data_IF_968503542255
#
_entry.id   IF_968503542255
#
_cell.length_a   1.000
_cell.length_b   1.000
_cell.length_c   1.000
_cell.angle_alpha   90.00
_cell.angle_beta   90.00
_cell.angle_gamma   90.00
#
_symmetry.space_group_name_H-M   'P 1'
#
loop_
_entity.id
_entity.type
_entity.pdbx_description
1 polymer ?
#
# COMPACT_ATOMS: atom_id res chain seq x y z
N UNK A 1 42.94 -16.64 9.14
CA UNK A 1 41.46 -16.41 9.84
C UNK A 1 41.16 -14.57 9.71
N UNK A 2 42.08 -13.89 10.43
CA UNK A 2 41.69 -12.84 10.21
C UNK A 2 40.87 -11.92 9.31
N UNK A 3 41.10 -12.11 7.51
CA UNK A 3 40.68 -11.43 6.47
C UNK A 3 39.12 -11.62 6.65
N UNK A 4 38.38 -13.18 7.23
CA UNK A 4 37.30 -12.95 7.27
C UNK A 4 36.53 -12.19 8.14
N UNK A 5 37.38 -11.83 9.40
CA UNK A 5 36.87 -11.19 10.29
C UNK A 5 36.39 -9.85 9.90
N UNK A 6 37.68 -9.26 8.52
CA UNK A 6 37.45 -8.13 8.43
C UNK A 6 36.59 -7.44 7.50
N UNK A 7 36.26 -8.83 6.48
CA UNK A 7 35.29 -8.77 5.37
C UNK A 7 33.65 -8.78 6.26
N UNK A 8 33.42 -9.17 6.92
CA UNK A 8 32.16 -9.80 7.71
C UNK A 8 32.33 -7.96 8.54
N UNK A 9 33.10 -7.90 9.34
CA UNK A 9 32.93 -6.05 9.71
C UNK A 9 32.77 -4.87 8.54
N UNK A 10 33.17 -5.14 7.39
CA UNK A 10 33.27 -4.06 6.10
C UNK A 10 31.67 -4.00 5.73
N UNK A 11 31.14 -5.59 5.56
CA UNK A 11 29.60 -5.41 5.13
C UNK A 11 29.09 -5.45 6.66
N UNK A 12 29.06 -5.12 7.67
CA UNK A 12 28.19 -5.25 8.33
C UNK A 12 28.48 -3.52 8.47
N UNK A 13 29.24 -2.70 8.07
CA UNK A 13 29.67 -1.31 8.19
C UNK A 13 28.91 -0.59 7.19
N UNK A 14 29.00 -1.50 6.47
CA UNK A 14 28.27 -0.63 4.98
C UNK A 14 26.70 -0.95 4.74
N UNK A 15 26.34 -2.05 5.75
CA UNK A 15 24.46 -2.27 6.43
C UNK A 15 24.39 -1.09 6.71
N UNK A 16 25.28 -0.89 8.35
CA UNK A 16 25.20 0.12 8.82
C UNK A 16 25.07 1.64 8.61
N UNK A 17 25.96 2.19 7.37
CA UNK A 17 26.03 3.15 6.38
C UNK A 17 25.09 3.54 5.49
N UNK A 18 23.82 2.50 5.26
CA UNK A 18 22.95 2.54 4.34
C UNK A 18 21.78 3.15 4.72
N UNK A 19 22.22 3.97 5.66
CA UNK A 19 20.04 4.90 6.14
C UNK A 19 19.80 5.76 5.10
N UNK A 20 20.81 5.82 3.94
CA UNK A 20 20.33 6.75 2.86
C UNK A 20 19.29 6.44 1.86
N UNK A 21 19.76 4.27 2.41
CA UNK A 21 18.21 3.38 1.52
C UNK A 21 16.74 3.12 2.48
N UNK A 22 17.43 3.35 3.53
CA UNK A 22 16.23 2.80 4.86
C UNK A 22 14.81 3.64 3.89
N UNK A 23 15.19 5.07 4.50
CA UNK A 23 14.51 6.56 3.88
C UNK A 23 13.54 6.20 2.46
N UNK A 24 15.07 5.93 1.61
CA UNK A 24 14.03 5.93 -0.17
C UNK A 24 12.87 4.94 0.00
N UNK A 25 13.26 3.37 0.52
CA UNK A 25 12.29 2.11 0.76
C UNK A 25 11.30 2.06 1.40
N UNK A 26 11.30 3.01 2.49
CA UNK A 26 10.39 3.37 3.38
C UNK A 26 9.16 3.90 2.42
N UNK A 27 9.69 5.79 1.99
CA UNK A 27 8.93 5.97 1.03
C UNK A 27 7.93 5.14 -0.12
N UNK A 28 8.76 4.35 -0.89
CA UNK A 28 8.57 3.37 -1.80
C UNK A 28 7.12 2.22 -2.00
N UNK A 29 7.45 1.37 -0.07
CA UNK A 29 6.87 0.66 0.00
C UNK A 29 5.63 1.35 0.50
N UNK A 30 5.62 2.76 1.34
CA UNK A 30 4.09 2.88 1.79
C UNK A 30 4.12 3.94 0.61
N UNK A 31 3.69 3.81 -0.86
CA UNK A 31 3.24 4.55 -1.73
C UNK A 31 2.46 2.87 -2.58
N UNK A 32 3.72 1.91 -2.71
CA UNK A 32 3.06 0.75 -3.05
C UNK A 32 1.45 -0.12 -2.11
N UNK A 33 1.95 0.39 -1.33
CA UNK A 33 0.87 -0.31 0.06
C UNK A 33 -0.37 0.85 -0.19
N UNK A 34 -0.14 2.35 -0.31
CA UNK A 34 -1.07 2.73 -0.64
C UNK A 34 -2.01 2.59 -2.31
N UNK A 35 -0.64 2.42 -3.50
CA UNK A 35 -1.83 1.80 -4.51
C UNK A 35 -2.47 0.23 -4.33
N UNK A 36 -1.83 -0.78 -3.74
CA UNK A 36 -2.73 -1.68 -3.40
C UNK A 36 -4.10 -1.67 -3.01
N UNK A 37 -3.72 -0.68 -1.87
CA UNK A 37 -4.81 -0.39 -0.81
C UNK A 37 -6.19 0.10 -1.80
N UNK A 38 -5.96 0.61 -2.95
CA UNK A 38 -6.28 1.84 -4.01
C UNK A 38 -7.03 1.15 -4.60
N UNK A 39 -6.79 0.13 -4.86
CA UNK A 39 -6.80 -1.16 -6.60
C UNK A 39 -8.37 -1.93 -5.61
N UNK A 40 -8.08 -2.12 -4.10
CA UNK A 40 -8.76 -2.79 -3.64
C UNK A 40 -10.26 -2.20 -3.39
N UNK A 41 -10.23 -0.96 -2.97
CA UNK A 41 -11.11 0.20 -2.96
C UNK A 41 -12.21 0.24 -4.04
N UNK A 42 -10.69 0.69 -4.77
CA UNK A 42 -11.78 0.10 -6.49
C UNK A 42 -12.48 -0.58 -7.15
N UNK A 43 -12.11 -2.00 -7.05
CA UNK A 43 -13.27 -3.11 -6.94
C UNK A 43 -14.19 -3.56 -6.29
N UNK A 44 -14.79 -2.78 -4.48
CA UNK A 44 -15.41 -2.74 -3.68
C UNK A 44 -16.00 -1.83 -4.63
N UNK A 45 -16.10 -0.68 -4.63
CA UNK A 45 -16.79 0.27 -5.08
C UNK A 45 -17.32 0.28 -6.60
N UNK A 46 -16.56 -0.63 -7.10
CA UNK A 46 -17.16 -1.06 -8.83
C UNK A 46 -17.74 -2.38 -8.69
N UNK A 47 -18.07 -2.89 -7.87
CA UNK A 47 -18.91 -4.33 -7.74
C UNK A 47 -20.08 -4.09 -7.07
N UNK A 48 -20.72 -5.07 -8.36
CA UNK A 48 -22.43 -4.90 -8.73
C UNK A 48 -23.18 -5.07 -7.10
N UNK A 49 -22.51 -5.53 -6.35
CA UNK A 49 -22.80 -5.51 -4.68
C UNK A 49 -23.22 -3.71 -4.10
N UNK A 50 -22.30 -3.11 -4.45
CA UNK A 50 -22.36 -1.95 -4.25
C UNK A 50 -22.88 -0.59 -4.99
N UNK A 51 -22.84 -0.95 -6.17
CA UNK A 51 -23.37 -0.49 -7.06
C UNK A 51 -25.26 -0.82 -7.23
N UNK A 52 -25.18 -1.79 -6.76
CA UNK A 52 -27.29 -2.29 -6.83
C UNK A 52 -27.06 -1.73 -5.42
N UNK A 53 -26.44 -1.31 -4.39
CA UNK A 53 -27.20 -0.91 -3.07
C UNK A 53 -27.37 0.40 -3.01
N UNK A 54 -26.40 1.25 -4.12
CA UNK A 54 -26.49 2.39 -4.43
C UNK A 54 -27.74 3.21 -5.04
N UNK A 55 -28.01 1.89 -6.39
CA UNK A 55 -29.28 2.23 -7.12
C UNK A 55 -30.45 2.26 -6.13
N UNK A 56 -30.29 1.00 -5.19
CA UNK A 56 -31.47 0.81 -4.35
C UNK A 56 -31.96 2.33 -3.92
N UNK A 57 -30.60 2.82 -3.11
CA UNK A 57 -30.95 3.91 -2.27
C UNK A 57 -31.54 4.97 -3.41
N UNK A 58 -30.90 5.20 -4.24
CA UNK A 58 -31.42 6.16 -5.47
C UNK A 58 -32.95 5.93 -5.34
N UNK A 59 -32.93 4.36 -6.08
CA UNK A 59 -34.45 4.44 -5.96
C UNK A 59 -35.64 4.78 -5.42
N UNK A 60 -35.03 4.40 -4.07
CA UNK A 60 -36.73 4.65 -2.56
C UNK A 60 -36.35 6.14 -2.92
N UNK A 61 -35.17 7.45 -2.80
CA UNK A 61 -35.66 8.61 -3.14
C UNK A 61 -36.12 9.12 -4.29
N UNK A 62 -36.25 8.57 -5.22
CA UNK A 62 -36.81 8.78 -6.54
C UNK A 62 -38.40 8.56 -6.81
N UNK A 63 -38.56 7.28 -5.36
CA UNK A 63 -40.00 6.50 -5.52
C UNK A 63 -40.62 7.52 -4.15
N UNK A 64 -40.46 8.11 -3.78
CA UNK A 64 -40.73 8.86 -2.40
C UNK A 64 -42.51 9.65 -2.81
N UNK A 65 -43.26 9.43 -2.05
CA UNK A 65 -44.30 10.37 -2.75
C UNK A 65 -44.29 11.80 -1.84
N UNK A 66 -44.28 12.58 -2.68
CA UNK A 66 -44.18 14.08 -2.45
C UNK A 66 -45.48 14.56 -1.43
#
# INVERSE_FOLDING_TARGET
MRKATAWCRARARRAAGSDAGMTTSEYAMGTIAAAGFAAVLYKIVTSDSVSGALESVIGKALNAPF
#
